data_IF_965276749376
#
_entry.id   IF_965276749376
#
_cell.length_a   1.000
_cell.length_b   1.000
_cell.length_c   1.000
_cell.angle_alpha   90.00
_cell.angle_beta   90.00
_cell.angle_gamma   90.00
#
_symmetry.space_group_name_H-M   'P 1'
#
loop_
_entity.id
_entity.type
_entity.pdbx_description
1 polymer ?
#
# COMPACT_ATOMS: atom_id res chain seq x y z
N UNK A 1 6.21 24.69 7.46
CA UNK A 1 5.39 23.71 8.22
C UNK A 1 4.66 24.60 9.45
N UNK A 2 3.77 24.79 9.03
CA UNK A 2 2.87 25.74 10.17
C UNK A 2 2.43 24.79 11.57
N UNK A 3 2.43 25.04 12.41
CA UNK A 3 2.52 24.28 13.98
C UNK A 3 0.91 23.93 13.84
N UNK A 4 0.20 23.61 13.05
CA UNK A 4 -1.35 22.88 13.37
C UNK A 4 -0.65 21.39 13.23
N UNK A 5 0.39 20.96 12.66
CA UNK A 5 0.86 19.55 12.90
C UNK A 5 1.35 19.03 14.53
N UNK A 6 1.47 19.91 15.25
CA UNK A 6 1.77 19.77 16.48
C UNK A 6 0.72 19.58 17.83
N UNK A 7 -0.22 20.47 16.56
CA UNK A 7 -1.40 20.33 17.71
C UNK A 7 -2.02 19.51 17.61
N UNK A 8 -2.11 18.88 16.35
CA UNK A 8 -2.96 17.45 15.94
C UNK A 8 -2.68 15.93 17.02
N UNK A 9 -0.75 16.37 16.43
CA UNK A 9 -0.02 15.06 17.08
C UNK A 9 -0.43 14.95 18.24
N UNK A 10 -0.20 16.46 19.37
CA UNK A 10 -0.53 16.06 20.65
C UNK A 10 -1.96 16.07 21.11
N UNK A 11 -2.67 16.29 20.64
CA UNK A 11 -4.64 16.06 20.41
C UNK A 11 -4.76 14.26 20.20
N UNK A 12 -3.94 14.11 19.32
CA UNK A 12 -4.22 12.50 18.97
C UNK A 12 -3.50 11.65 19.98
N UNK A 13 -2.25 11.97 20.17
CA UNK A 13 -1.83 11.03 21.32
C UNK A 13 -2.10 11.47 22.93
N UNK A 14 -2.82 12.16 23.41
CA UNK A 14 -3.33 12.25 24.26
C UNK A 14 -4.64 11.61 24.12
N UNK A 15 -5.68 11.74 23.36
CA UNK A 15 -6.51 11.26 23.45
C UNK A 15 -7.52 10.11 22.74
N UNK A 16 -6.05 9.37 21.88
CA UNK A 16 -6.66 8.17 21.07
C UNK A 16 -5.20 7.11 20.91
N UNK A 17 -4.50 7.46 21.98
CA UNK A 17 -3.22 7.18 22.10
C UNK A 17 -2.20 6.66 20.72
N UNK A 18 -2.12 7.60 19.73
CA UNK A 18 -2.09 7.35 18.66
C UNK A 18 -0.62 8.14 18.03
N UNK A 19 0.16 6.95 17.78
CA UNK A 19 1.61 7.88 17.14
C UNK A 19 2.03 7.11 15.91
N UNK A 20 2.09 8.17 14.93
CA UNK A 20 2.14 7.19 13.68
C UNK A 20 3.34 8.09 12.22
N UNK A 21 4.56 6.88 12.92
CA UNK A 21 5.50 7.08 11.97
C UNK A 21 5.76 6.63 10.68
N UNK A 22 6.31 7.26 9.41
CA UNK A 22 6.33 6.58 8.28
C UNK A 22 8.00 6.10 7.62
N UNK A 23 8.12 5.28 6.73
CA UNK A 23 9.64 4.98 6.34
C UNK A 23 9.66 5.91 5.06
N UNK A 24 11.03 6.47 5.32
CA UNK A 24 11.47 7.67 4.33
C UNK A 24 12.85 7.23 3.77
N UNK A 25 12.59 5.72 3.73
CA UNK A 25 14.27 5.09 2.96
C UNK A 25 14.37 4.99 2.03
N UNK A 26 12.81 4.60 1.33
CA UNK A 26 12.60 4.95 -0.15
C UNK A 26 13.29 3.33 -0.99
N UNK A 27 12.64 2.34 0.08
CA UNK A 27 13.33 1.07 -0.14
C UNK A 27 12.19 0.14 -0.49
N UNK A 28 11.81 -0.32 -1.59
CA UNK A 28 11.00 -1.30 -2.53
C UNK A 28 11.01 -3.08 -2.54
N UNK A 29 11.51 -3.13 -1.99
CA UNK A 29 11.48 -4.70 -1.38
C UNK A 29 10.83 -5.18 -0.33
N UNK A 30 9.63 -4.43 0.15
CA UNK A 30 8.62 -4.26 0.86
C UNK A 30 7.84 -5.39 1.15
N UNK A 31 7.34 -6.03 2.29
CA UNK A 31 6.28 -6.92 2.77
C UNK A 31 5.22 -5.90 2.18
N UNK A 32 3.49 -6.87 1.08
CA UNK A 32 3.01 -6.45 1.09
C UNK A 32 1.76 -6.87 2.19
N UNK A 33 0.85 -6.01 2.70
CA UNK A 33 -0.22 -6.95 3.56
C UNK A 33 -1.63 -5.65 3.04
N UNK A 34 -2.40 -6.82 3.13
CA UNK A 34 -3.84 -6.32 2.89
C UNK A 34 -4.43 -6.36 4.27
N UNK A 35 -4.83 -5.05 4.72
CA UNK A 35 -5.77 -3.99 5.78
C UNK A 35 -7.33 -3.85 5.74
N UNK A 36 -8.15 -4.70 5.63
CA UNK A 36 -8.90 -4.47 5.18
C UNK A 36 -9.29 -4.01 3.66
N UNK A 37 -9.91 -2.92 3.37
CA UNK A 37 -9.86 -2.71 1.85
C UNK A 37 -8.80 -1.98 1.74
N UNK A 38 -7.25 -2.14 2.05
CA UNK A 38 -6.47 -0.96 2.06
C UNK A 38 -4.73 -2.23 2.12
N UNK A 39 -4.51 -1.49 0.73
CA UNK A 39 -3.19 -2.37 0.53
C UNK A 39 -1.89 -1.24 1.09
N UNK A 40 -1.35 -2.10 2.20
CA UNK A 40 0.12 -1.37 3.23
C UNK A 40 0.94 -2.02 2.71
N UNK A 41 2.25 -1.20 2.64
CA UNK A 41 3.35 -1.27 2.16
C UNK A 41 4.39 -0.90 3.30
N UNK A 42 4.69 -1.71 4.69
CA UNK A 42 5.40 -2.20 5.22
C UNK A 42 6.80 -2.40 5.29
N UNK A 43 7.75 -1.33 5.86
CA UNK A 43 8.98 -1.96 5.88
C UNK A 43 9.90 -1.76 7.22
N UNK A 44 9.99 -2.78 7.98
CA UNK A 44 10.81 -2.42 9.13
C UNK A 44 9.43 -1.96 10.61
N UNK A 45 8.36 -2.51 10.29
CA UNK A 45 7.12 -1.95 11.30
C UNK A 45 7.39 -0.26 11.08
N UNK A 46 7.24 0.17 9.89
CA UNK A 46 6.82 1.48 9.46
C UNK A 46 6.22 1.32 8.37
N UNK A 47 5.20 2.18 8.26
CA UNK A 47 4.12 2.00 6.70
C UNK A 47 4.95 2.96 6.23
N UNK A 48 5.35 2.57 5.01
CA UNK A 48 5.77 3.70 3.78
C UNK A 48 4.48 4.16 3.38
N UNK A 49 3.63 3.74 2.48
CA UNK A 49 2.77 4.23 2.14
C UNK A 49 0.72 2.97 2.06
N UNK A 50 0.23 3.98 1.50
CA UNK A 50 -0.88 3.09 1.54
C UNK A 50 -1.58 3.22 0.50
N UNK A 51 -1.88 1.92 -0.43
CA UNK A 51 -3.27 2.19 -1.26
C UNK A 51 -4.46 1.80 -1.34
N UNK A 52 -5.52 2.31 -1.08
CA UNK A 52 -6.86 2.03 -1.12
C UNK A 52 -7.20 1.63 -1.94
N UNK A 53 -8.21 -0.02 -2.03
CA UNK A 53 -9.01 -0.84 -3.17
C UNK A 53 -9.52 -0.24 -4.14
N UNK A 54 -10.68 0.47 -3.77
CA UNK A 54 -11.26 1.25 -4.27
C UNK A 54 -10.68 2.34 -5.01
N UNK A 55 -9.54 2.38 -5.14
CA UNK A 55 -8.98 3.30 -6.42
C UNK A 55 -8.24 2.43 -7.45
N UNK A 56 -8.27 1.16 -7.23
CA UNK A 56 -7.59 0.02 -7.72
C UNK A 56 -8.63 -0.27 -8.86
N UNK A 57 -8.76 0.23 -10.62
CA UNK A 57 -9.57 -0.49 -11.34
C UNK A 57 -9.70 -1.56 -11.92
N UNK A 58 -8.23 -1.69 -11.86
CA UNK A 58 -8.24 -3.13 -12.80
C UNK A 58 -6.92 -4.05 -11.12
N UNK A 59 -7.03 -5.73 -11.80
CA UNK A 59 -5.94 -6.34 -11.32
C UNK A 59 -5.40 -7.15 -11.90
N UNK A 60 -4.08 -7.67 -12.71
CA UNK A 60 -3.68 -8.24 -13.58
C UNK A 60 -2.56 -9.14 -13.47
N UNK A 61 -2.39 -10.35 -13.38
CA UNK A 61 -1.83 -11.42 -13.00
C UNK A 61 -0.88 -11.65 -14.14
N UNK A 62 0.83 -11.88 -13.90
CA UNK A 62 1.48 -12.31 -15.04
C UNK A 62 2.14 -13.31 -14.18
N UNK A 63 3.27 -13.92 -15.10
CA UNK A 63 4.03 -14.79 -14.18
C UNK A 63 4.93 -13.84 -13.06
N UNK A 64 4.97 -14.86 -11.68
CA UNK A 64 5.96 -13.87 -10.98
C UNK A 64 5.17 -12.32 -10.83
N UNK A 65 4.35 -11.86 -11.12
CA UNK A 65 4.13 -10.20 -11.35
C UNK A 65 2.56 -10.03 -11.10
N UNK A 66 2.23 -8.98 -10.38
CA UNK A 66 1.02 -8.49 -10.43
C UNK A 66 0.73 -7.14 -11.00
N UNK A 67 -0.21 -6.46 -11.58
CA UNK A 67 -0.05 -5.39 -12.19
C UNK A 67 -1.49 -4.57 -11.50
N UNK A 68 -1.26 -3.23 -10.67
CA UNK A 68 -2.54 -2.61 -9.91
C UNK A 68 -2.55 -1.41 -11.24
N UNK A 69 -3.60 -1.36 -11.62
CA UNK A 69 -4.50 -0.56 -12.74
C UNK A 69 -5.23 1.07 -11.96
N UNK A 70 -4.94 1.81 -11.80
CA UNK A 70 -5.66 2.97 -11.39
C UNK A 70 -6.77 3.27 -12.15
N UNK A 71 -7.82 4.18 -11.31
CA UNK A 71 -9.05 5.19 -12.04
C UNK A 71 -7.73 6.27 -12.44
N UNK A 72 -8.25 7.15 -13.40
CA UNK A 72 -7.78 8.25 -13.87
C UNK A 72 -8.54 8.87 -12.46
N UNK A 73 -7.75 10.08 -12.25
CA UNK A 73 -8.22 11.65 -11.40
C UNK A 73 -8.23 12.55 -12.49
N UNK A 74 -9.42 13.05 -13.19
CA UNK A 74 -9.22 14.22 -14.02
C UNK A 74 -8.82 15.81 -12.94
N UNK A 75 -8.84 16.04 -11.85
CA UNK A 75 -9.14 16.84 -11.18
C UNK A 75 -7.49 17.08 -10.75
N UNK A 76 -6.34 15.93 -10.80
CA UNK A 76 -5.13 15.57 -10.74
C UNK A 76 -4.04 16.49 -11.81
N UNK A 77 -3.24 16.65 -11.52
CA UNK A 77 -2.43 17.60 -12.78
C UNK A 77 -1.17 16.25 -12.95
N UNK A 78 -1.20 14.79 -12.23
CA UNK A 78 -0.44 14.26 -12.18
C UNK A 78 -1.33 13.04 -12.17
N UNK A 79 -1.19 11.50 -12.53
CA UNK A 79 -2.04 10.35 -12.38
C UNK A 79 -0.93 9.35 -12.42
N UNK A 80 -1.25 8.57 -11.29
CA UNK A 80 -0.67 6.98 -11.20
C UNK A 80 -1.65 6.37 -12.05
N UNK A 81 -0.82 5.43 -13.04
CA UNK A 81 -1.98 4.93 -13.37
C UNK A 81 -1.32 3.36 -13.55
N UNK A 82 -0.48 3.06 -13.08
CA UNK A 82 0.05 1.43 -13.12
C UNK A 82 0.55 1.13 -12.07
N UNK A 83 0.75 0.57 -11.71
CA UNK A 83 1.91 -0.11 -10.41
C UNK A 83 1.84 -1.58 -10.69
N UNK A 84 3.25 -2.01 -11.09
CA UNK A 84 3.57 -3.57 -11.01
C UNK A 84 4.77 -3.91 -9.74
N UNK A 85 4.24 -5.46 -9.33
CA UNK A 85 5.01 -6.00 -8.00
C UNK A 85 5.41 -7.13 -8.78
N UNK A 86 6.46 -7.47 -8.09
CA UNK A 86 7.01 -8.48 -8.79
C UNK A 86 6.92 -9.57 -7.26
N UNK A 87 6.17 -11.09 -7.51
CA UNK A 87 6.14 -11.73 -6.54
C UNK A 87 6.83 -13.16 -6.44
N UNK A 88 7.82 -12.98 -5.63
CA UNK A 88 8.71 -14.21 -5.40
C UNK A 88 8.28 -15.22 -5.35
N UNK A 89 8.65 -16.71 -6.30
CA UNK A 89 7.74 -18.02 -5.95
C UNK A 89 8.93 -18.71 -4.63
N UNK A 90 7.59 -18.60 -3.69
CA UNK A 90 8.27 -19.55 -2.50
C UNK A 90 7.52 -20.86 -3.05
N UNK A 91 8.46 -22.12 -3.63
CA UNK A 91 8.01 -23.15 -3.70
C UNK A 91 7.25 -24.34 -2.10
N UNK A 92 7.51 -23.59 -1.33
CA UNK A 92 6.52 -24.19 -0.27
C UNK A 92 5.21 -23.80 0.31
N UNK A 93 4.72 -22.32 -0.44
CA UNK A 93 3.57 -21.78 -0.51
C UNK A 93 2.39 -22.80 -1.02
N UNK A 94 1.74 -22.91 -0.12
CA UNK A 94 0.63 -23.69 -0.50
C UNK A 94 -0.54 -22.93 -1.60
N UNK A 95 -0.35 -21.94 -1.75
CA UNK A 95 -1.22 -20.92 -2.54
C UNK A 95 -0.31 -20.05 -3.29
N UNK A 96 -0.59 -19.99 -4.86
CA UNK A 96 -0.17 -19.21 -5.79
C UNK A 96 0.22 -17.81 -5.17
N UNK A 97 1.14 -17.07 -4.61
CA UNK A 97 0.90 -15.64 -3.75
C UNK A 97 0.49 -14.48 -4.99
N UNK A 98 0.72 -14.46 -6.24
CA UNK A 98 -0.08 -14.10 -7.39
C UNK A 98 -1.68 -13.72 -7.37
N UNK A 99 -2.22 -15.22 -7.39
CA UNK A 99 -3.38 -15.45 -7.44
C UNK A 99 -4.50 -15.03 -6.09
N UNK A 100 -3.03 -15.53 -4.97
CA UNK A 100 -3.95 -14.88 -3.48
C UNK A 100 -3.53 -13.76 -3.65
N UNK A 101 -3.03 -12.66 -4.10
CA UNK A 101 -2.76 -11.45 -4.35
C UNK A 101 -4.18 -10.87 -5.05
N UNK A 102 -4.39 -11.46 -6.25
CA UNK A 102 -5.23 -10.96 -7.33
C UNK A 102 -7.06 -11.04 -6.52
N UNK A 103 -7.37 -12.40 -5.67
CA UNK A 103 -8.52 -12.44 -5.34
C UNK A 103 -8.65 -11.44 -4.36
N UNK A 104 -7.41 -10.83 -3.20
CA UNK A 104 -7.46 -9.88 -2.28
C UNK A 104 -8.24 -8.30 -2.55
N UNK A 105 -7.79 -8.25 -4.07
CA UNK A 105 -7.90 -7.01 -4.61
C UNK A 105 -9.20 -6.57 -5.41
N UNK A 106 -9.68 -8.01 -5.72
CA UNK A 106 -11.41 -8.00 -6.63
C UNK A 106 -12.11 -8.39 -5.82
#
# INVERSE_FOLDING_TARGET
FTGDEQKIASFAKKNYKLEKELSMRGWNWVTVHFKGSVLSFDFDSKKSFEIPLNHVSQCNTGKNEVTAEFHRNDDAPVNLMEMRFHMPISESADTDPVEAFQEQVM
#
